data_IF_927605901397
#
_entry.id   IF_927605901397
#
_cell.length_a   1.000
_cell.length_b   1.000
_cell.length_c   1.000
_cell.angle_alpha   90.00
_cell.angle_beta   90.00
_cell.angle_gamma   90.00
#
_symmetry.space_group_name_H-M   'P 1'
#
loop_
_entity.id
_entity.type
_entity.pdbx_description
1 polymer ?
#
# COMPACT_ATOMS: atom_id res chain seq x y z
N UNK A 1 -6.05 9.89 1.20
CA UNK A 1 -4.93 9.51 1.64
C UNK A 1 -4.45 9.87 3.10
N UNK A 2 -3.71 9.23 4.21
CA UNK A 2 -3.73 10.05 5.17
C UNK A 2 -2.29 10.66 4.92
N UNK A 3 -2.31 12.22 4.77
CA UNK A 3 -1.29 13.21 4.64
C UNK A 3 -0.33 13.46 6.13
N UNK A 4 -0.90 13.10 7.01
CA UNK A 4 -0.05 12.67 8.50
C UNK A 4 1.27 11.76 8.88
N UNK A 5 1.73 10.67 7.97
CA UNK A 5 2.61 10.06 8.10
C UNK A 5 3.50 10.10 7.07
N UNK A 6 3.74 10.98 6.08
CA UNK A 6 4.84 11.67 5.04
C UNK A 6 4.62 10.23 3.99
N UNK A 7 3.96 9.32 3.73
CA UNK A 7 3.77 8.96 2.80
C UNK A 7 2.49 9.84 1.59
N UNK A 8 3.43 10.14 0.33
CA UNK A 8 2.54 10.95 -0.84
C UNK A 8 2.76 10.25 -1.83
N UNK A 9 1.63 10.35 -2.64
CA UNK A 9 1.70 10.30 -4.22
C UNK A 9 2.55 11.12 -5.00
N UNK A 10 3.71 11.05 -4.48
CA UNK A 10 4.51 12.24 -5.32
C UNK A 10 5.87 11.36 -6.09
N UNK A 11 5.22 10.02 -6.34
CA UNK A 11 6.45 9.69 -7.11
C UNK A 11 8.04 9.09 -6.63
N UNK A 12 8.19 9.29 -5.56
CA UNK A 12 9.35 9.31 -4.78
C UNK A 12 9.25 7.68 -4.47
N UNK A 13 10.71 6.92 -4.31
CA UNK A 13 10.68 5.92 -3.20
C UNK A 13 10.65 5.88 -1.86
N UNK A 14 9.61 4.78 -1.49
CA UNK A 14 9.88 4.75 0.07
C UNK A 14 10.48 3.25 0.37
N UNK A 15 10.59 3.36 1.68
CA UNK A 15 10.91 1.80 2.52
C UNK A 15 9.82 1.03 2.42
N UNK A 16 9.22 0.04 2.29
CA UNK A 16 8.06 -0.95 2.74
C UNK A 16 7.26 -1.28 3.91
N UNK A 17 8.78 -1.41 4.77
CA UNK A 17 8.15 -1.50 5.92
C UNK A 17 7.92 -0.36 6.75
N UNK A 18 8.70 1.12 6.21
CA UNK A 18 7.92 2.07 6.74
C UNK A 18 6.62 2.67 6.62
N UNK A 19 6.18 2.16 5.22
CA UNK A 19 4.83 2.32 5.03
C UNK A 19 3.98 1.59 5.48
N UNK A 20 4.46 0.21 6.08
CA UNK A 20 3.54 -0.73 6.79
C UNK A 20 3.39 -0.48 7.93
N UNK A 21 4.37 0.52 8.46
CA UNK A 21 4.66 0.83 9.89
C UNK A 21 3.58 2.30 10.09
N UNK A 22 3.79 3.20 9.06
CA UNK A 22 2.79 3.59 9.07
C UNK A 22 1.18 3.91 8.72
N UNK A 23 0.96 2.30 7.99
CA UNK A 23 -0.68 2.29 7.61
C UNK A 23 -1.11 1.65 8.85
N UNK A 24 -0.42 0.91 9.72
CA UNK A 24 -0.07 0.29 11.56
C UNK A 24 -0.70 1.10 11.95
N UNK A 25 0.24 2.53 12.09
CA UNK A 25 0.02 3.30 13.20
C UNK A 25 -1.43 4.36 12.78
N UNK A 26 -1.81 4.37 11.65
CA UNK A 26 -3.05 5.37 10.85
C UNK A 26 -4.27 4.30 11.43
N UNK A 27 -4.39 3.34 11.10
CA UNK A 27 -5.43 2.19 11.53
C UNK A 27 -5.60 1.12 12.08
N UNK A 28 -4.30 1.01 13.14
CA UNK A 28 -3.88 0.08 14.08
C UNK A 28 -4.50 -1.54 13.54
N UNK A 29 -3.82 -1.87 12.25
CA UNK A 29 -3.83 -3.44 11.64
C UNK A 29 -2.72 -2.98 10.39
N UNK A 30 -2.24 -4.33 9.72
CA UNK A 30 -1.16 -3.90 8.55
C UNK A 30 -1.87 -4.10 7.62
N UNK A 31 -2.28 -3.30 6.23
CA UNK A 31 -2.39 -3.99 5.15
C UNK A 31 -1.83 -4.45 4.55
N UNK A 32 -2.07 -5.54 3.74
CA UNK A 32 -1.23 -6.15 2.55
C UNK A 32 -1.10 -5.30 1.45
N UNK A 33 0.47 -4.94 0.77
CA UNK A 33 0.67 -3.50 -0.15
C UNK A 33 0.99 -4.95 -1.21
N UNK A 34 0.29 -4.69 -2.36
CA UNK A 34 0.66 -5.13 -3.64
C UNK A 34 1.48 -4.41 -4.37
N UNK A 35 2.25 -4.31 -5.29
CA UNK A 35 2.71 -3.72 -5.93
C UNK A 35 2.86 -4.60 -7.27
N UNK A 36 2.72 -3.65 -8.56
CA UNK A 36 2.74 -3.97 -10.13
C UNK A 36 4.64 -4.08 -10.30
N UNK A 37 4.49 -5.37 -11.09
CA UNK A 37 5.27 -5.33 -12.35
C UNK A 37 6.15 -7.11 -11.90
N UNK A 38 5.81 -7.72 -13.15
CA UNK A 38 6.27 -9.16 -13.47
C UNK A 38 8.18 -8.77 -13.50
N UNK A 39 8.08 -7.85 -14.18
CA UNK A 39 9.60 -7.64 -15.16
C UNK A 39 10.23 -6.19 -15.05
N UNK A 40 10.73 -5.99 -14.16
CA UNK A 40 12.04 -4.80 -14.21
C UNK A 40 11.44 -3.22 -13.77
N UNK A 41 10.61 -2.91 -14.40
CA UNK A 41 10.89 -1.34 -14.09
C UNK A 41 10.51 -0.22 -13.39
N UNK A 42 9.98 -0.91 -12.48
CA UNK A 42 9.50 -0.33 -11.21
C UNK A 42 8.47 -1.18 -10.37
N UNK A 43 8.74 -1.25 -8.73
CA UNK A 43 8.08 -1.81 -7.66
C UNK A 43 7.08 -0.99 -7.13
N UNK A 44 6.09 -0.52 -8.37
CA UNK A 44 5.15 0.50 -8.15
C UNK A 44 3.89 0.20 -6.65
N UNK A 45 3.51 1.43 -5.98
CA UNK A 45 2.26 0.81 -4.96
C UNK A 45 1.53 0.47 -5.99
N UNK A 46 0.50 -0.66 -6.12
CA UNK A 46 -0.39 -0.67 -7.02
C UNK A 46 -1.65 -0.55 -6.05
N UNK A 47 -2.36 -2.44 -5.71
CA UNK A 47 -3.13 -1.84 -4.64
C UNK A 47 -2.67 -2.48 -3.32
N UNK A 48 -3.66 -1.87 -2.21
CA UNK A 48 -3.69 -2.30 -0.78
C UNK A 48 -4.97 -2.92 -0.45
N UNK A 49 -4.28 -4.34 0.44
CA UNK A 49 -5.61 -5.14 0.89
C UNK A 49 -6.05 -4.91 2.03
N UNK A 50 -7.27 -4.90 2.63
CA UNK A 50 -7.67 -4.67 3.70
C UNK A 50 -8.85 -5.90 4.01
N UNK A 51 -8.08 -6.70 5.36
CA UNK A 51 -9.17 -7.85 5.96
C UNK A 51 -10.57 -7.30 7.15
N UNK A 52 -11.05 -7.37 6.69
CA UNK A 52 -12.36 -7.33 7.56
C UNK A 52 -12.87 -8.62 7.70
N UNK A 53 -13.43 -8.79 9.50
CA UNK A 53 -13.20 -9.83 10.18
C UNK A 53 -14.91 -10.26 10.06
N UNK A 54 -15.07 -11.45 9.64
CA UNK A 54 -16.19 -12.11 9.32
C UNK A 54 -17.56 -11.68 10.71
N UNK A 55 -17.86 -10.33 11.09
CA UNK A 55 -18.84 -10.89 11.68
C UNK A 55 -19.87 -9.46 11.67
N UNK A 56 -20.51 -9.15 12.52
CA UNK A 56 -21.88 -8.11 12.31
C UNK A 56 -20.95 -6.54 12.56
N UNK A 57 -20.11 -6.40 13.02
CA UNK A 57 -19.02 -5.03 13.31
C UNK A 57 -18.62 -5.13 12.10
N UNK A 58 -18.02 -6.19 11.69
CA UNK A 58 -17.19 -5.55 10.01
C UNK A 58 -15.87 -4.90 10.46
N UNK A 59 -15.41 -5.26 11.83
CA UNK A 59 -14.03 -4.21 11.85
C UNK A 59 -12.95 -5.18 10.98
N UNK A 60 -11.77 -4.09 10.56
CA UNK A 60 -10.51 -3.99 10.35
C UNK A 60 -9.69 -5.23 11.23
N UNK A 61 -9.17 -6.02 10.94
CA UNK A 61 -8.03 -6.82 10.70
C UNK A 61 -7.01 -6.70 10.25
N UNK A 62 -6.00 -7.45 10.90
CA UNK A 62 -4.39 -8.19 10.80
C UNK A 62 -4.99 -9.48 10.11
N UNK A 63 -4.18 -9.52 8.53
CA UNK A 63 -5.03 -10.22 7.36
C UNK A 63 -4.51 -11.79 8.61
N UNK A 64 -5.67 -13.01 8.12
CA UNK A 64 -5.04 -13.99 8.77
C UNK A 64 -3.53 -14.85 7.55
N UNK A 65 -4.61 -14.42 6.25
CA UNK A 65 -3.80 -15.09 5.26
C UNK A 65 -3.20 -13.95 4.28
N UNK A 66 -2.29 -13.74 3.73
CA UNK A 66 -1.76 -12.27 2.62
C UNK A 66 -2.12 -12.88 1.07
N UNK A 67 -2.29 -12.30 0.13
CA UNK A 67 -2.50 -12.53 -1.09
C UNK A 67 -1.16 -13.16 -1.44
N UNK A 68 -0.94 -13.37 -2.47
CA UNK A 68 0.49 -14.47 -3.26
C UNK A 68 1.28 -13.19 -3.89
N UNK A 69 2.34 -12.78 -3.96
CA UNK A 69 3.33 -12.02 -4.46
C UNK A 69 4.15 -11.25 -2.94
N UNK A 70 5.10 -10.28 -3.65
CA UNK A 70 5.32 -9.66 -2.73
C UNK A 70 6.53 -8.44 -3.32
N UNK A 71 6.17 -6.97 -2.90
CA UNK A 71 6.54 -5.96 -2.83
C UNK A 71 8.39 -6.31 -2.74
N UNK A 72 8.95 -5.94 -3.28
CA UNK A 72 10.49 -5.61 -2.96
C UNK A 72 10.68 -4.65 -1.68
N UNK A 73 11.87 -4.30 -1.09
CA UNK A 73 11.80 -3.71 -0.06
C UNK A 73 11.55 -1.93 -0.21
N UNK A 74 11.96 -1.90 -1.61
CA UNK A 74 11.86 -0.50 -2.12
C UNK A 74 10.48 -0.50 -2.71
N UNK A 75 9.39 0.31 -2.78
CA UNK A 75 8.79 0.88 -3.52
C UNK A 75 8.21 2.49 -3.92
N UNK A 76 7.86 2.20 -5.05
CA UNK A 76 7.58 3.61 -5.33
C UNK A 76 5.99 4.18 -5.32
N UNK A 77 5.68 5.27 -4.71
CA UNK A 77 4.42 5.93 -4.48
C UNK A 77 4.11 6.52 -5.54
N UNK A 78 3.75 6.31 -7.21
CA UNK A 78 3.31 6.88 -7.92
C UNK A 78 2.45 8.44 -7.62
N UNK A 79 3.15 9.28 -8.28
CA UNK A 79 2.63 10.55 -8.63
C UNK A 79 1.47 10.90 -9.81
N UNK A 80 -0.37 11.20 -9.36
CA UNK A 80 -1.25 11.13 -10.28
C UNK A 80 -0.53 12.62 -10.56
N UNK A 81 -0.54 12.33 -12.13
CA UNK A 81 -0.31 13.48 -13.05
C UNK A 81 -1.40 13.05 -13.73
N UNK A 82 -2.31 14.51 -13.90
CA UNK A 82 -3.68 14.70 -14.72
C UNK A 82 -3.12 14.73 -16.30
N UNK A 83 -3.00 14.06 -16.60
CA UNK A 83 -3.08 13.32 -18.18
C UNK A 83 -3.90 14.05 -18.95
N UNK A 84 -2.96 14.81 -19.26
CA UNK A 84 -4.00 15.92 -20.81
C UNK A 84 -3.93 14.54 -21.70
N UNK A 85 -5.47 14.40 -21.57
CA UNK A 85 -6.36 13.03 -22.60
C UNK A 85 -6.24 14.38 -24.25
N UNK A 86 -5.24 13.91 -24.77
CA UNK A 86 -5.20 14.29 -26.30
C UNK A 86 -6.19 13.08 -26.71
#
# INVERSE_FOLDING_TARGET
MHLGTGINPDGKTYILNNVRAALKKAYGFTPYIKCSGKNSEKNLLHEIYMSVANNEKLNFIDCPVNPKGACKQEIVFPAFTLGNKE
#
